data_IF_168367456120
#
_entry.id   IF_168367456120
#
_cell.length_a   1.000
_cell.length_b   1.000
_cell.length_c   1.000
_cell.angle_alpha   90.00
_cell.angle_beta   90.00
_cell.angle_gamma   90.00
#
_symmetry.space_group_name_H-M   'P 1'
#
loop_
_entity.id
_entity.type
_entity.pdbx_description
1 polymer ?
#
# COMPACT_ATOMS: atom_id res chain seq x y z
N UNK A 1 -21.13 -18.36 -27.96
CA UNK A 1 -21.42 -19.10 -27.18
C UNK A 1 -22.33 -20.18 -26.67
N UNK A 2 -22.17 -21.32 -26.71
CA UNK A 2 -23.82 -22.02 -26.81
C UNK A 2 -23.93 -22.85 -25.07
N UNK A 3 -22.75 -22.39 -24.63
CA UNK A 3 -22.92 -22.32 -23.33
C UNK A 3 -22.97 -21.35 -22.36
N UNK A 4 -24.39 -20.80 -21.76
CA UNK A 4 -24.65 -19.93 -20.99
C UNK A 4 -25.42 -20.34 -19.67
N UNK A 5 -24.66 -20.44 -18.69
CA UNK A 5 -25.47 -19.69 -17.49
C UNK A 5 -25.63 -18.30 -17.80
N UNK A 6 -26.48 -17.62 -17.21
CA UNK A 6 -26.78 -16.38 -16.95
C UNK A 6 -25.53 -15.50 -16.30
N UNK A 7 -24.73 -15.28 -17.22
CA UNK A 7 -23.61 -14.47 -16.51
C UNK A 7 -23.75 -12.81 -16.15
N UNK A 8 -23.61 -12.31 -15.02
CA UNK A 8 -24.02 -10.66 -14.74
C UNK A 8 -22.62 -10.59 -14.08
N UNK A 9 -22.36 -9.27 -14.66
CA UNK A 9 -21.53 -8.37 -14.63
C UNK A 9 -21.75 -7.65 -13.28
N UNK A 10 -21.54 -7.67 -12.21
CA UNK A 10 -21.42 -6.73 -10.89
C UNK A 10 -20.37 -5.47 -10.78
N UNK A 11 -19.28 -5.80 -10.99
CA UNK A 11 -18.49 -4.60 -11.45
C UNK A 11 -18.94 -3.37 -11.52
N UNK A 12 -20.16 -2.81 -11.88
CA UNK A 12 -21.02 -1.39 -11.17
C UNK A 12 -21.43 -0.93 -10.49
N UNK A 13 -22.26 -2.43 -9.45
CA UNK A 13 -22.76 -2.28 -8.30
C UNK A 13 -21.50 -2.51 -6.87
N UNK A 14 -20.23 -3.03 -7.43
CA UNK A 14 -19.41 -3.42 -6.58
C UNK A 14 -18.72 -1.66 -6.58
N UNK A 15 -18.33 -1.42 -7.30
CA UNK A 15 -17.33 0.17 -7.35
C UNK A 15 -18.13 1.57 -6.95
N UNK A 16 -19.94 1.17 -6.49
CA UNK A 16 -20.77 1.94 -6.05
C UNK A 16 -20.43 2.26 -4.43
N UNK A 17 -19.75 1.01 -4.14
CA UNK A 17 -19.23 1.06 -2.16
C UNK A 17 -18.15 1.91 -1.70
N UNK A 18 -18.48 2.37 -1.11
CA UNK A 18 -17.37 3.72 -0.50
C UNK A 18 -16.35 3.03 -0.19
N UNK A 19 -14.99 3.28 -0.72
CA UNK A 19 -13.52 2.80 -0.35
C UNK A 19 -12.86 3.99 0.69
N UNK A 20 -13.85 4.44 1.34
CA UNK A 20 -13.55 5.33 2.93
C UNK A 20 -12.84 4.78 3.98
N UNK A 21 -11.62 5.49 4.62
CA UNK A 21 -11.39 5.06 5.46
C UNK A 21 -9.74 3.57 5.76
N UNK A 22 -9.65 3.49 3.97
CA UNK A 22 -8.44 2.56 4.14
C UNK A 22 -7.31 3.33 3.53
N UNK A 23 -6.20 3.28 4.63
CA UNK A 23 -4.98 4.59 4.68
C UNK A 23 -3.99 4.37 3.55
N UNK A 24 -3.73 3.23 3.78
CA UNK A 24 -2.41 2.99 2.38
C UNK A 24 -2.86 3.17 0.95
N UNK A 25 -4.14 2.81 0.87
CA UNK A 25 -5.14 2.78 -0.61
C UNK A 25 -5.27 4.58 -0.78
N UNK A 26 -5.65 5.21 -0.06
CA UNK A 26 -5.91 6.64 -0.04
C UNK A 26 -4.72 7.68 0.44
N UNK A 27 -3.73 7.38 1.24
CA UNK A 27 -2.67 7.99 0.98
C UNK A 27 -1.93 7.62 -0.73
N UNK A 28 -2.01 6.64 -1.63
CA UNK A 28 -2.15 6.55 -3.01
C UNK A 28 -0.22 6.40 -3.25
N UNK A 29 0.59 5.16 -2.42
CA UNK A 29 1.71 5.17 -2.29
C UNK A 29 2.21 4.87 -4.21
N UNK A 30 1.61 3.71 -4.85
CA UNK A 30 1.88 2.67 -5.41
C UNK A 30 1.30 3.71 -6.85
N UNK A 31 1.97 3.01 -8.38
CA UNK A 31 1.91 3.76 -9.11
C UNK A 31 1.23 2.07 -9.66
N UNK A 32 -0.38 2.53 -10.50
CA UNK A 32 -0.57 0.59 -10.55
C UNK A 32 -0.84 0.29 -12.08
N UNK A 33 -0.52 -0.98 -12.27
CA UNK A 33 0.39 -1.67 -13.26
C UNK A 33 -0.63 -3.08 -13.65
N UNK A 34 -1.49 -2.76 -15.03
CA UNK A 34 -2.27 -3.55 -15.32
C UNK A 34 -1.38 -4.85 -16.27
N UNK A 35 -1.23 -6.02 -15.98
CA UNK A 35 -0.78 -6.39 -17.11
C UNK A 35 -1.57 -8.10 -17.69
N UNK A 36 -1.34 -8.75 -18.53
CA UNK A 36 -2.11 -9.82 -19.29
C UNK A 36 -1.56 -11.13 -18.93
N UNK A 37 -0.82 -11.90 -18.16
CA UNK A 37 -0.21 -12.74 -17.90
C UNK A 37 0.32 -12.97 -16.41
N UNK A 38 -0.40 -13.78 -15.57
CA UNK A 38 -0.21 -14.41 -14.50
C UNK A 38 1.00 -14.29 -13.79
N UNK A 39 2.38 -14.08 -14.72
CA UNK A 39 3.18 -14.40 -14.12
C UNK A 39 4.00 -13.10 -15.23
N UNK A 40 4.79 -12.11 -14.36
CA UNK A 40 5.22 -11.12 -14.46
C UNK A 40 6.76 -11.04 -14.25
N UNK A 41 8.04 -9.94 -15.03
CA UNK A 41 8.81 -10.18 -15.08
C UNK A 41 9.43 -8.79 -14.03
N UNK A 42 9.93 -8.88 -12.97
CA UNK A 42 10.32 -7.54 -12.17
C UNK A 42 11.99 -7.61 -12.38
N UNK A 43 12.39 -6.30 -12.70
CA UNK A 43 14.00 -5.58 -12.89
C UNK A 43 13.85 -5.02 -11.48
N UNK A 44 15.08 -4.92 -11.07
CA UNK A 44 15.82 -3.49 -10.14
C UNK A 44 15.38 -2.35 -10.64
N UNK A 45 15.23 -1.23 -10.05
CA UNK A 45 14.77 -0.02 -10.38
C UNK A 45 16.05 1.08 -10.52
N UNK A 46 16.20 0.89 -8.77
CA UNK A 46 17.11 1.92 -8.39
C UNK A 46 18.55 1.94 -8.89
N UNK A 47 19.26 2.62 -9.44
CA UNK A 47 20.40 2.26 -9.83
C UNK A 47 21.50 3.76 -9.32
N UNK A 48 22.92 3.38 -9.34
CA UNK A 48 23.72 4.45 -9.09
C UNK A 48 23.72 5.52 -9.70
N UNK A 49 24.09 7.20 -9.46
CA UNK A 49 24.36 8.52 -10.18
C UNK A 49 25.39 8.37 -10.39
N UNK A 50 26.34 7.32 -10.00
CA UNK A 50 28.15 7.72 -10.12
C UNK A 50 28.09 7.92 -11.62
N UNK A 51 27.77 6.85 -12.81
CA UNK A 51 28.25 7.23 -13.93
C UNK A 51 27.89 8.23 -14.92
N UNK A 52 26.79 9.14 -14.70
CA UNK A 52 26.00 10.15 -14.69
C UNK A 52 27.06 11.41 -14.86
N UNK A 53 28.09 11.20 -13.81
CA UNK A 53 28.60 12.60 -13.89
C UNK A 53 29.64 12.53 -14.86
N UNK A 54 29.60 14.01 -15.43
CA UNK A 54 30.84 14.05 -16.44
C UNK A 54 31.65 14.60 -15.84
N UNK A 55 32.89 13.91 -16.21
CA UNK A 55 34.39 14.61 -15.52
C UNK A 55 34.96 15.16 -16.96
N UNK A 56 35.92 16.12 -16.85
CA UNK A 56 36.30 16.88 -17.62
C UNK A 56 37.05 15.89 -18.42
N UNK A 57 37.09 16.35 -20.08
CA UNK A 57 37.53 15.47 -20.98
C UNK A 57 38.16 16.80 -21.72
N UNK A 58 39.18 16.31 -22.24
CA UNK A 58 40.43 16.69 -23.17
C UNK A 58 39.79 17.72 -24.39
N UNK A 59 39.46 18.80 -24.36
CA UNK A 59 38.58 20.08 -25.82
C UNK A 59 39.11 19.19 -27.16
N UNK A 60 40.51 18.79 -26.97
CA UNK A 60 40.74 18.26 -28.41
C UNK A 60 41.16 16.57 -28.72
N UNK A 61 40.54 16.38 -28.14
CA UNK A 61 40.75 14.55 -27.54
C UNK A 61 39.11 13.91 -28.20
N UNK A 62 39.43 12.80 -28.47
CA UNK A 62 38.18 12.06 -28.53
C UNK A 62 37.81 10.85 -27.41
N UNK A 63 38.15 11.28 -25.73
CA UNK A 63 37.43 11.09 -24.79
C UNK A 63 35.64 11.27 -24.79
N UNK A 64 35.39 10.12 -24.18
CA UNK A 64 33.73 10.35 -23.77
C UNK A 64 33.85 9.82 -22.49
N UNK A 65 32.66 10.60 -21.75
CA UNK A 65 31.90 9.93 -20.76
C UNK A 65 31.31 8.54 -21.16
N UNK A 66 31.35 7.76 -20.20
CA UNK A 66 30.66 6.71 -20.77
C UNK A 66 29.25 6.30 -19.59
N UNK A 67 28.22 6.20 -20.27
CA UNK A 67 27.29 6.02 -18.41
C UNK A 67 27.32 4.34 -18.85
N UNK A 68 27.53 3.75 -17.42
CA UNK A 68 27.64 2.23 -17.57
C UNK A 68 25.67 1.92 -16.82
N UNK A 69 25.31 0.80 -17.74
CA UNK A 69 24.23 -0.21 -17.22
C UNK A 69 24.59 -0.77 -16.18
N UNK A 70 23.62 -0.59 -15.14
CA UNK A 70 23.72 -1.32 -13.93
C UNK A 70 23.01 -2.73 -13.44
N UNK A 71 21.90 -2.55 -14.33
CA UNK A 71 20.79 -3.44 -14.02
C UNK A 71 20.30 -4.16 -15.06
N UNK A 72 20.24 -5.54 -15.32
CA UNK A 72 19.60 -5.94 -16.05
C UNK A 72 19.16 -7.78 -15.56
N UNK A 73 19.26 -8.28 -14.45
CA UNK A 73 18.83 -9.16 -14.27
C UNK A 73 17.25 -8.88 -13.90
N UNK A 74 16.16 -10.02 -14.21
CA UNK A 74 15.04 -10.12 -13.93
C UNK A 74 14.51 -11.40 -13.49
N UNK A 75 13.46 -11.41 -12.53
CA UNK A 75 12.86 -12.15 -11.30
C UNK A 75 11.36 -12.47 -12.32
N UNK A 76 11.20 -13.47 -12.88
CA UNK A 76 9.84 -14.10 -12.85
C UNK A 76 9.46 -14.27 -11.63
N UNK A 77 7.98 -13.21 -11.67
CA UNK A 77 6.87 -13.60 -10.22
C UNK A 77 5.88 -13.96 -10.78
N UNK A 78 5.32 -14.94 -10.47
CA UNK A 78 3.86 -15.29 -10.16
C UNK A 78 2.80 -14.30 -9.06
N UNK A 79 1.73 -13.84 -9.47
CA UNK A 79 1.09 -13.07 -8.96
C UNK A 79 0.08 -13.32 -8.24
N UNK A 80 -0.28 -13.46 -7.09
CA UNK A 80 -1.18 -13.90 -6.41
C UNK A 80 -2.25 -13.95 -6.39
N UNK A 81 -3.59 -14.77 -6.82
CA UNK A 81 -4.73 -14.75 -7.12
C UNK A 81 -5.48 -14.84 -5.68
N UNK A 82 -6.50 -14.36 -5.15
CA UNK A 82 -7.79 -14.09 -4.87
C UNK A 82 -8.90 -14.40 -5.22
N UNK A 83 -9.82 -14.68 -4.69
CA UNK A 83 -11.01 -15.93 -5.30
C UNK A 83 -11.64 -15.48 -4.33
N UNK A 84 -13.24 -15.03 -4.17
CA UNK A 84 -14.26 -14.99 -3.05
C UNK A 84 -15.37 -15.18 -3.70
N UNK A 85 -16.18 -16.68 -3.34
CA UNK A 85 -18.03 -17.14 -3.82
C UNK A 85 -18.54 -16.91 -2.42
N UNK A 86 -19.52 -16.94 -2.53
CA UNK A 86 -20.80 -16.62 -1.87
C UNK A 86 -21.95 -17.24 -2.86
N UNK A 87 -22.51 -18.19 -1.82
CA UNK A 87 -23.69 -19.16 -2.59
C UNK A 87 -25.47 -18.98 -2.07
N UNK A 88 -26.27 -18.21 -2.56
CA UNK A 88 -27.52 -18.12 -2.39
C UNK A 88 -28.55 -18.76 -2.70
N UNK A 89 -29.68 -19.74 -1.72
CA UNK A 89 -30.35 -20.31 -1.83
C UNK A 89 -31.43 -20.02 -1.66
N UNK A 90 -32.86 -20.87 -2.11
CA UNK A 90 -34.68 -20.51 -1.78
C UNK A 90 -34.58 -20.10 -0.48
N UNK A 91 -33.79 -21.26 0.43
CA UNK A 91 -33.48 -21.10 1.58
C UNK A 91 -33.61 -19.87 2.79
N UNK A 92 -32.44 -18.96 1.97
CA UNK A 92 -32.04 -18.18 2.59
C UNK A 92 -32.67 -16.57 2.37
N UNK A 93 -33.76 -16.64 1.14
CA UNK A 93 -34.59 -15.71 0.84
C UNK A 93 -36.43 -15.97 1.33
N UNK A 94 -36.21 -17.01 1.02
CA UNK A 94 -37.86 -17.65 1.70
C UNK A 94 -38.27 -17.94 3.14
N UNK A 95 -39.10 -16.73 3.30
CA UNK A 95 -39.65 -16.50 4.81
C UNK A 95 -38.31 -16.04 5.86
N UNK A 96 -37.55 -15.27 5.12
CA UNK A 96 -36.73 -14.43 6.10
C UNK A 96 -37.26 -13.29 6.01
N UNK A 97 -37.15 -12.26 6.95
CA UNK A 97 -36.90 -10.77 7.06
C UNK A 97 -35.61 -10.35 6.95
N UNK A 98 -35.95 -9.22 6.35
CA UNK A 98 -34.50 -8.07 6.40
C UNK A 98 -34.27 -7.75 7.83
N UNK A 99 -33.37 -7.90 8.32
CA UNK A 99 -32.65 -7.06 9.83
C UNK A 99 -33.30 -5.62 9.34
N UNK A 100 -33.72 -5.98 10.95
CA UNK A 100 -34.48 -4.17 11.32
C UNK A 100 -35.52 -3.60 10.28
N UNK A 101 -36.21 -4.47 9.73
CA UNK A 101 -37.42 -4.19 9.25
C UNK A 101 -38.65 -4.80 8.93
N UNK A 102 -39.74 -4.65 8.77
CA UNK A 102 -41.15 -5.47 8.80
C UNK A 102 -40.95 -5.96 7.31
N UNK A 103 -40.12 -6.37 6.46
CA UNK A 103 -40.33 -6.43 5.12
C UNK A 103 -39.48 -7.99 4.83
N UNK A 104 -40.67 -8.34 4.25
CA UNK A 104 -39.65 -9.82 3.52
C UNK A 104 -38.32 -9.34 2.96
N UNK A 105 -37.04 -10.39 3.45
CA UNK A 105 -36.11 -9.97 2.56
C UNK A 105 -36.25 -10.92 0.92
N UNK A 106 -35.52 -10.09 -0.06
CA UNK A 106 -35.28 -10.32 -1.19
C UNK A 106 -34.59 -10.61 -1.61
N UNK A 107 -34.22 -11.48 -2.64
CA UNK A 107 -32.82 -12.23 -3.35
C UNK A 107 -31.84 -10.90 -3.89
N UNK A 108 -33.12 -9.57 -4.35
CA UNK A 108 -31.49 -8.61 -4.80
C UNK A 108 -30.74 -7.62 -2.93
N UNK A 109 -31.48 -7.52 -2.23
CA UNK A 109 -30.92 -7.21 -1.16
C UNK A 109 -29.88 -7.82 -0.41
N UNK A 110 -29.99 -9.55 -0.68
CA UNK A 110 -29.04 -10.56 -0.40
C UNK A 110 -27.73 -10.32 -0.70
N UNK A 111 -28.42 -10.14 -2.10
CA UNK A 111 -26.93 -9.95 -3.21
C UNK A 111 -25.93 -8.86 -2.77
N UNK A 112 -26.66 -7.57 -2.58
CA UNK A 112 -26.36 -6.04 -2.22
C UNK A 112 -25.46 -6.69 -1.44
N UNK A 113 -25.79 -7.20 0.01
CA UNK A 113 -25.04 -7.63 1.31
C UNK A 113 -23.85 -8.44 0.79
N UNK A 114 -24.05 -9.00 0.03
CA UNK A 114 -22.57 -10.03 -0.34
C UNK A 114 -21.66 -9.39 -0.91
N UNK A 115 -22.07 -8.29 -2.38
CA UNK A 115 -21.38 -7.84 -2.85
C UNK A 115 -20.98 -6.96 -1.77
N UNK A 116 -21.23 -6.05 -0.81
CA UNK A 116 -20.82 -5.34 -0.03
C UNK A 116 -19.61 -5.49 0.93
N UNK A 117 -20.05 -7.22 1.40
CA UNK A 117 -19.03 -7.90 2.18
C UNK A 117 -17.49 -7.87 1.27
N UNK A 118 -17.77 -8.50 0.11
CA UNK A 118 -16.37 -9.12 -0.96
C UNK A 118 -16.17 -7.55 -1.15
N UNK A 119 -16.54 -6.57 -1.25
CA UNK A 119 -16.03 -5.08 -1.34
C UNK A 119 -15.01 -4.89 -0.68
N UNK A 120 -15.57 -5.16 0.70
CA UNK A 120 -15.02 -4.74 2.38
C UNK A 120 -13.36 -5.60 2.51
N UNK A 121 -13.61 -7.09 2.08
CA UNK A 121 -12.96 -8.15 2.13
C UNK A 121 -11.73 -7.77 1.21
N UNK A 122 -11.87 -7.16 -0.37
CA UNK A 122 -11.07 -6.63 -1.59
C UNK A 122 -10.12 -5.92 -0.47
N UNK A 123 -11.04 -4.40 0.08
CA UNK A 123 -10.07 -3.68 0.38
C UNK A 123 -9.57 -4.01 1.58
N UNK A 124 -9.58 -4.73 2.50
CA UNK A 124 -8.96 -4.93 3.42
C UNK A 124 -7.42 -6.14 3.02
N UNK A 125 -8.12 -6.62 1.95
CA UNK A 125 -6.42 -8.04 1.47
C UNK A 125 -5.50 -6.56 0.72
N UNK A 126 -6.28 -5.56 0.18
CA UNK A 126 -5.88 -4.66 -0.71
C UNK A 126 -4.65 -3.75 0.45
N UNK A 127 -5.29 -3.75 1.49
CA UNK A 127 -4.29 -2.65 2.76
C UNK A 127 -3.48 -3.77 2.98
N UNK A 128 -3.58 -4.79 3.17
CA UNK A 128 -2.68 -6.00 3.74
C UNK A 128 -1.42 -5.82 2.99
N UNK A 129 -1.40 -6.28 1.70
CA UNK A 129 -0.41 -6.98 0.72
C UNK A 129 0.37 -5.41 0.67
N UNK A 130 -0.16 -3.86 0.66
CA UNK A 130 0.50 -2.79 0.87
C UNK A 130 1.25 -2.62 2.28
N UNK A 131 0.55 -2.80 3.05
CA UNK A 131 1.36 -2.87 4.34
C UNK A 131 2.42 -3.97 4.47
N UNK A 132 2.08 -5.25 4.02
CA UNK A 132 3.53 -6.51 4.28
C UNK A 132 4.61 -5.65 2.82
N UNK A 133 4.12 -5.10 1.65
CA UNK A 133 5.22 -4.99 0.98
C UNK A 133 5.86 -3.58 1.71
N UNK A 134 4.90 -2.38 1.72
CA UNK A 134 5.56 -1.17 2.54
C UNK A 134 6.32 -1.22 3.32
N UNK A 135 5.72 -1.59 4.84
CA UNK A 135 6.32 -1.67 6.42
C UNK A 135 7.56 -2.49 6.09
N UNK A 136 7.12 -4.27 5.73
CA UNK A 136 8.26 -5.64 6.20
C UNK A 136 8.93 -5.92 4.52
N UNK A 137 8.87 -5.03 3.29
CA UNK A 137 9.59 -5.36 2.16
C UNK A 137 8.92 -6.83 1.87
N UNK A 138 7.62 -6.91 2.10
CA UNK A 138 7.43 -8.44 2.06
C UNK A 138 6.08 -9.01 1.17
N UNK A 139 6.23 -9.56 0.21
CA UNK A 139 4.88 -10.11 -0.12
C UNK A 139 4.41 -11.83 0.02
N UNK A 140 3.39 -12.47 0.93
CA UNK A 140 2.95 -13.55 1.16
C UNK A 140 2.31 -13.90 -0.04
N UNK A 141 2.85 -14.89 -0.71
CA UNK A 141 2.40 -15.88 -1.92
C UNK A 141 2.24 -17.66 -1.44
N UNK A 142 1.68 -17.33 -0.48
CA UNK A 142 1.67 -18.91 -0.24
C UNK A 142 1.17 -20.41 -1.26
N UNK A 143 0.76 -19.84 -2.36
CA UNK A 143 0.13 -20.71 -3.40
C UNK A 143 0.75 -20.49 -4.64
N UNK A 144 1.62 -19.89 -4.96
CA UNK A 144 2.68 -19.42 -5.89
C UNK A 144 3.87 -20.79 -5.96
N UNK A 145 4.63 -20.31 -6.75
CA UNK A 145 5.69 -20.94 -6.73
C UNK A 145 6.76 -20.48 -5.46
N UNK A 146 6.84 -19.42 -5.77
CA UNK A 146 7.78 -18.85 -4.85
C UNK A 146 7.11 -17.97 -3.53
N UNK A 147 6.63 -19.11 -2.50
CA UNK A 147 5.92 -18.55 -1.21
C UNK A 147 6.18 -17.92 -0.38
N UNK A 148 7.27 -17.18 -0.08
CA UNK A 148 7.80 -15.58 0.49
C UNK A 148 8.55 -15.34 -0.53
N UNK A 149 8.58 -13.86 -0.90
CA UNK A 149 9.76 -12.82 -1.61
C UNK A 149 9.41 -11.92 -0.73
N UNK A 150 10.92 -11.78 -0.38
CA UNK A 150 11.39 -10.95 0.28
C UNK A 150 12.05 -9.64 -1.27
N UNK A 151 12.08 -8.39 -0.99
CA UNK A 151 12.03 -7.73 -1.93
C UNK A 151 13.55 -7.20 -1.65
N UNK A 152 14.06 -7.11 -0.10
CA UNK A 152 14.81 -6.89 -0.06
C UNK A 152 16.43 -7.92 -0.34
N UNK A 153 15.94 -9.49 -0.15
CA UNK A 153 16.90 -10.38 -0.71
C UNK A 153 17.37 -10.22 -2.36
N UNK A 154 15.98 -10.36 -3.03
CA UNK A 154 15.96 -10.56 -4.50
C UNK A 154 16.36 -9.08 -5.12
N UNK A 155 16.69 -8.01 -4.76
CA UNK A 155 17.14 -6.63 -5.21
C UNK A 155 18.57 -6.43 -4.51
N UNK A 156 19.24 -7.45 -3.47
CA UNK A 156 20.41 -7.13 -2.95
C UNK A 156 20.43 -5.91 -2.04
N UNK A 157 19.24 -5.06 -1.09
CA UNK A 157 19.63 -4.03 -0.24
C UNK A 157 18.89 -4.42 1.31
N UNK A 158 19.01 -4.07 1.99
CA UNK A 158 18.37 -3.64 3.20
C UNK A 158 18.12 -2.69 3.79
N UNK A 159 16.99 -2.85 4.35
CA UNK A 159 16.46 -1.24 5.45
C UNK A 159 17.22 -0.71 5.98
N UNK A 160 17.47 0.04 6.09
CA UNK A 160 17.60 1.60 6.62
C UNK A 160 17.27 1.17 8.37
N UNK A 161 18.50 1.53 9.55
CA UNK A 161 17.77 1.57 10.72
C UNK A 161 17.89 2.49 11.32
N UNK A 162 16.81 3.49 11.79
CA UNK A 162 17.58 4.91 12.65
C UNK A 162 16.58 4.84 14.29
N UNK A 163 17.30 5.25 15.36
CA UNK A 163 16.84 5.49 16.71
C UNK A 163 16.82 6.73 16.65
N UNK A 164 15.37 7.04 17.50
CA UNK A 164 14.42 8.31 17.84
C UNK A 164 14.30 8.36 19.25
N UNK A 165 15.37 9.51 19.76
CA UNK A 165 15.17 9.29 21.32
C UNK A 165 14.09 10.56 21.97
N UNK A 166 12.64 10.45 21.94
CA UNK A 166 11.44 10.74 22.27
C UNK A 166 11.69 11.01 24.11
N UNK A 167 12.16 10.45 24.39
CA UNK A 167 12.51 10.88 26.07
C UNK A 167 13.69 12.05 26.27
N UNK A 168 14.46 12.60 25.34
CA UNK A 168 15.66 13.23 25.43
C UNK A 168 15.24 14.75 25.82
N UNK A 169 15.47 15.62 27.10
CA UNK A 169 15.59 16.63 27.39
C UNK A 169 15.82 17.45 26.60
N UNK A 170 16.57 17.25 25.96
CA UNK A 170 17.23 18.56 24.45
C UNK A 170 16.23 18.54 23.45
N UNK A 171 15.75 19.83 23.77
CA UNK A 171 14.88 20.10 22.86
C UNK A 171 15.17 19.78 20.93
N UNK A 172 16.17 20.37 20.79
CA UNK A 172 16.42 20.05 19.58
C UNK A 172 17.00 18.79 19.24
N UNK A 173 16.65 17.65 19.58
CA UNK A 173 17.63 15.96 19.75
C UNK A 173 16.48 15.67 18.83
N UNK A 174 15.12 15.76 19.33
CA UNK A 174 14.35 15.11 18.10
C UNK A 174 13.87 15.36 16.50
N UNK A 175 14.16 16.96 16.61
CA UNK A 175 13.89 17.35 15.44
C UNK A 175 14.99 16.96 14.44
N UNK A 176 16.36 17.02 14.80
CA UNK A 176 17.75 16.65 14.45
C UNK A 176 17.70 15.26 13.67
N UNK A 177 17.53 14.18 14.97
CA UNK A 177 17.28 13.01 14.06
C UNK A 177 16.22 13.02 13.23
N UNK A 178 14.95 13.25 13.36
CA UNK A 178 13.94 13.33 11.93
C UNK A 178 14.70 13.48 10.94
N UNK A 179 15.56 15.02 10.45
CA UNK A 179 16.31 15.62 9.63
C UNK A 179 17.42 14.94 9.08
N UNK A 180 18.00 14.11 9.81
CA UNK A 180 18.58 13.22 9.33
C UNK A 180 18.50 11.81 8.91
N UNK A 181 17.44 11.38 9.61
CA UNK A 181 16.74 10.58 8.71
C UNK A 181 15.99 10.85 7.18
N UNK A 182 15.32 11.94 7.01
CA UNK A 182 15.29 12.65 6.03
C UNK A 182 16.45 12.82 4.74
N UNK A 183 17.27 13.47 5.45
CA UNK A 183 18.55 13.18 4.51
C UNK A 183 19.20 11.96 3.97
N UNK A 184 19.37 10.62 4.97
CA UNK A 184 19.60 9.63 4.73
C UNK A 184 19.10 9.10 3.35
N UNK A 185 17.65 9.39 3.50
CA UNK A 185 16.51 8.68 2.70
C UNK A 185 17.13 9.10 1.50
N UNK A 186 17.25 10.33 1.07
CA UNK A 186 17.38 11.41 -0.10
C UNK A 186 18.69 10.77 -0.63
N UNK A 187 19.84 10.51 0.04
CA UNK A 187 20.83 9.81 0.15
C UNK A 187 20.82 9.13 -0.96
N UNK A 188 19.95 7.79 -0.11
CA UNK A 188 19.61 6.38 -0.27
C UNK A 188 19.10 6.30 -2.12
N UNK A 189 17.98 7.20 -1.73
CA UNK A 189 17.01 7.28 -3.06
C UNK A 189 18.02 7.20 -4.27
N UNK A 190 19.14 8.24 -4.44
CA UNK A 190 19.65 8.31 -5.76
C UNK A 190 19.52 8.56 -6.95
N UNK A 191 19.43 7.69 -7.85
CA UNK A 191 18.27 8.17 -9.62
C UNK A 191 17.41 8.46 -8.67
N UNK A 192 16.46 7.94 -8.10
CA UNK A 192 15.18 8.52 -7.42
C UNK A 192 14.68 9.91 -6.78
N UNK A 193 16.18 10.21 -5.70
CA UNK A 193 16.08 11.27 -4.97
C UNK A 193 15.11 12.73 -5.32
N UNK A 194 15.01 12.83 -6.96
CA UNK A 194 14.62 14.02 -7.07
C UNK A 194 12.88 13.82 -7.45
N UNK A 195 12.79 12.25 -6.91
CA UNK A 195 11.00 12.16 -7.49
C UNK A 195 10.63 12.41 -6.05
N UNK A 196 11.27 12.34 -4.80
CA UNK A 196 11.10 12.57 -3.52
C UNK A 196 10.03 13.15 -2.66
N UNK A 197 8.48 12.87 -2.83
CA UNK A 197 7.74 14.31 -2.65
C UNK A 197 7.74 14.64 -0.96
N UNK A 198 7.20 13.72 -0.24
CA UNK A 198 7.47 13.52 1.44
C UNK A 198 7.91 12.49 1.52
N UNK A 199 8.03 12.14 2.94
CA UNK A 199 8.25 10.86 3.71
C UNK A 199 6.96 11.12 5.02
N UNK A 200 6.99 9.77 5.27
CA UNK A 200 5.59 9.26 6.13
C UNK A 200 6.37 8.52 6.49
N UNK A 201 5.68 8.68 8.22
CA UNK A 201 5.93 7.91 9.18
C UNK A 201 5.35 7.72 9.71
N UNK A 202 5.02 6.22 9.74
CA UNK A 202 3.61 5.11 10.47
C UNK A 202 4.51 4.64 11.50
N UNK A 203 3.56 5.20 12.75
CA UNK A 203 4.12 4.93 14.04
C UNK A 203 3.16 4.05 14.95
N UNK A 204 3.65 2.92 15.67
CA UNK A 204 2.73 2.30 16.77
C UNK A 204 2.21 3.70 18.02
N UNK A 205 0.94 3.07 18.23
CA UNK A 205 0.37 3.80 19.04
C UNK A 205 1.44 4.45 20.23
N UNK A 206 1.87 3.69 20.91
CA UNK A 206 2.74 4.20 21.97
C UNK A 206 3.98 5.05 21.36
N UNK A 207 4.48 4.84 20.08
CA UNK A 207 5.80 5.29 19.59
C UNK A 207 5.25 6.73 19.19
N UNK A 208 3.82 6.97 18.68
CA UNK A 208 3.65 8.17 17.89
C UNK A 208 3.29 9.18 19.33
N UNK A 209 2.86 8.47 20.26
CA UNK A 209 2.45 9.35 21.52
C UNK A 209 3.77 9.70 22.24
N UNK A 210 4.96 9.03 22.04
CA UNK A 210 6.15 9.73 22.92
C UNK A 210 6.57 10.51 21.75
N UNK A 211 6.35 10.61 20.25
CA UNK A 211 7.28 11.53 20.11
C UNK A 211 6.39 12.93 19.98
N UNK A 212 4.76 13.25 19.88
CA UNK A 212 4.22 14.13 20.24
C UNK A 212 4.15 14.71 21.02
N UNK A 213 4.46 13.93 22.80
CA UNK A 213 4.28 14.64 23.72
C UNK A 213 6.10 14.92 23.97
N UNK A 214 7.11 14.99 23.05
CA UNK A 214 8.14 15.13 23.31
C UNK A 214 9.02 16.39 24.16
N UNK A 215 10.15 16.50 24.58
CA UNK A 215 10.21 17.86 25.28
C UNK A 215 10.39 18.58 24.22
N UNK A 216 10.83 18.58 23.12
CA UNK A 216 11.07 19.15 22.29
C UNK A 216 9.90 19.56 21.53
N UNK A 217 8.72 18.69 21.17
CA UNK A 217 7.36 19.21 21.00
C UNK A 217 6.88 19.91 21.46
N UNK A 218 6.66 19.87 23.30
CA UNK A 218 5.65 20.62 24.38
C UNK A 218 6.76 22.18 23.84
N UNK A 219 8.04 22.12 23.82
CA UNK A 219 8.74 23.63 23.69
C UNK A 219 8.53 24.02 22.49
N UNK A 220 8.73 23.64 21.23
CA UNK A 220 8.16 24.14 19.66
C UNK A 220 6.56 24.58 19.76
N UNK A 221 5.79 24.65 20.24
CA UNK A 221 4.15 24.47 21.02
C UNK A 221 4.15 25.07 21.99
N UNK A 222 4.77 25.55 23.13
CA UNK A 222 4.97 26.32 24.30
C UNK A 222 3.97 27.69 23.92
N UNK A 223 4.05 28.47 22.57
CA UNK A 223 3.82 29.95 22.86
C UNK A 223 2.46 29.60 21.49
N UNK A 224 2.30 28.78 20.91
CA UNK A 224 1.21 28.48 19.32
C UNK A 224 -0.19 28.22 21.07
N UNK A 225 -1.18 28.90 20.91
CA UNK A 225 -2.35 28.53 21.20
C UNK A 225 -3.11 26.97 21.12
N UNK A 226 -3.63 26.50 22.66
CA UNK A 226 -3.83 24.88 22.29
C UNK A 226 -5.20 24.96 21.40
N UNK A 227 -6.14 26.04 21.29
CA UNK A 227 -6.98 25.97 20.26
C UNK A 227 -6.65 26.42 18.70
N UNK A 228 -5.36 26.43 18.57
CA UNK A 228 -4.99 26.85 16.70
C UNK A 228 -4.66 25.20 16.53
N UNK A 229 -5.08 25.26 15.01
CA UNK A 229 -5.07 24.07 14.24
C UNK A 229 -3.50 23.57 14.29
N UNK A 230 -2.53 24.69 13.75
CA UNK A 230 -1.88 24.15 13.90
C UNK A 230 -0.80 23.41 15.77
N UNK A 231 -1.39 23.79 16.71
CA UNK A 231 -0.97 22.96 17.45
C UNK A 231 -0.97 21.53 17.48
N UNK A 232 0.49 20.47 17.42
CA UNK A 232 0.13 19.50 16.88
C UNK A 232 -0.10 18.76 18.79
N UNK A 233 0.45 19.30 19.79
CA UNK A 233 0.54 18.77 21.01
C UNK A 233 -0.99 18.78 21.39
N UNK A 234 -1.84 20.01 21.19
CA UNK A 234 -3.49 19.70 21.80
C UNK A 234 -4.42 19.63 20.61
N UNK A 235 -3.88 20.12 19.29
CA UNK A 235 -5.30 19.34 18.36
C UNK A 235 -4.65 18.39 17.55
N UNK A 236 -5.90 17.67 17.14
CA UNK A 236 -5.33 16.64 16.63
C UNK A 236 -6.00 16.75 15.26
N UNK A 237 -4.97 16.62 14.11
CA UNK A 237 -5.12 16.81 13.09
C UNK A 237 -5.64 15.27 12.17
N UNK A 238 -6.93 14.88 11.53
CA UNK A 238 -7.49 14.24 11.23
C UNK A 238 -6.97 13.82 9.36
N UNK A 239 -6.39 12.52 9.15
CA UNK A 239 -5.90 12.69 7.70
C UNK A 239 -7.26 12.16 7.07
N UNK A 240 -7.17 11.14 8.01
CA UNK A 240 -8.88 10.30 7.57
C UNK A 240 -9.37 10.16 8.80
N UNK A 241 -11.16 10.46 8.56
CA UNK A 241 -11.99 9.73 9.44
C UNK A 241 -11.25 8.86 10.70
N UNK A 242 -10.77 9.50 11.90
CA UNK A 242 -10.54 8.53 12.75
C UNK A 242 -8.58 8.29 12.84
N UNK A 243 -8.03 8.53 11.82
CA UNK A 243 -6.27 8.97 11.22
C UNK A 243 -5.61 10.21 11.98
N UNK A 244 -5.19 9.88 13.19
CA UNK A 244 -4.41 11.17 13.84
C UNK A 244 -2.76 11.42 12.69
N UNK A 245 -2.80 12.47 12.18
CA UNK A 245 -1.35 12.34 11.94
C UNK A 245 -1.20 14.00 12.44
N UNK A 246 0.36 13.95 12.35
CA UNK A 246 1.03 15.76 12.45
C UNK A 246 2.52 15.23 11.36
N UNK A 247 2.72 16.63 11.24
CA UNK A 247 3.98 16.78 10.48
C UNK A 247 4.76 17.34 11.36
N UNK A 248 6.23 17.08 11.09
CA UNK A 248 7.51 17.17 12.08
C UNK A 248 7.83 18.87 11.44
N UNK A 249 7.51 19.81 12.38
CA UNK A 249 8.27 21.47 12.23
C UNK A 249 9.34 21.34 11.27
N UNK A 250 9.28 22.23 10.53
CA UNK A 250 10.89 22.32 9.66
C UNK A 250 11.35 21.25 8.78
N UNK A 251 10.34 20.20 8.70
CA UNK A 251 10.68 19.37 7.97
C UNK A 251 9.69 18.60 6.75
N UNK A 252 9.83 17.78 6.07
CA UNK A 252 8.51 17.04 5.37
C UNK A 252 7.93 15.86 5.49
N UNK A 253 8.57 16.05 6.60
CA UNK A 253 8.01 14.87 7.60
C UNK A 253 6.73 14.34 7.80
N UNK A 254 5.70 13.57 7.51
CA UNK A 254 4.13 13.30 8.04
C UNK A 254 4.38 12.48 9.36
N UNK A 255 4.04 12.59 9.71
CA UNK A 255 3.62 10.92 11.39
C UNK A 255 2.73 10.84 11.52
N UNK A 256 2.32 9.39 11.28
CA UNK A 256 0.65 9.00 10.97
C UNK A 256 1.01 7.85 11.92
N UNK A 257 -0.61 8.14 13.07
CA UNK A 257 -0.51 6.83 14.12
C UNK A 257 -1.34 5.87 13.73
N UNK A 258 -1.11 4.57 13.58
CA UNK A 258 -1.73 3.10 13.14
C UNK A 258 -1.99 2.74 14.32
N UNK A 259 -3.55 2.22 14.16
CA UNK A 259 -4.03 1.73 15.23
C UNK A 259 -4.59 0.50 14.97
N UNK A 260 -5.18 0.18 13.40
CA UNK A 260 -5.57 -1.07 12.94
C UNK A 260 -4.57 -1.96 12.97
N UNK A 261 -5.14 -3.62 13.59
CA UNK A 261 -4.24 -4.65 13.91
C UNK A 261 -3.74 -5.25 12.51
N UNK A 262 -4.45 -4.90 11.38
CA UNK A 262 -3.92 -5.26 10.33
C UNK A 262 -2.75 -4.62 9.51
N UNK A 263 -2.32 -3.69 9.83
CA UNK A 263 -1.20 -2.71 9.55
C UNK A 263 -0.06 -3.08 10.66
N UNK A 264 -0.63 -3.00 11.76
CA UNK A 264 0.53 -3.35 13.03
C UNK A 264 1.29 -5.16 12.87
N UNK A 265 -0.02 -5.50 12.71
CA UNK A 265 0.93 -7.24 12.02
C UNK A 265 2.56 -7.15 11.27
N UNK A 266 1.93 -6.51 10.14
CA UNK A 266 3.32 -6.21 9.24
C UNK A 266 4.46 -5.19 10.04
N UNK A 267 4.12 -4.31 10.94
CA UNK A 267 5.65 -3.48 11.45
C UNK A 267 6.44 -4.37 12.57
N UNK A 268 7.35 -4.84 12.09
CA UNK A 268 8.28 -5.14 13.72
C UNK A 268 8.78 -4.24 14.35
N UNK A 269 9.01 -2.85 14.14
CA UNK A 269 9.88 -1.67 14.46
C UNK A 269 8.70 -0.82 15.41
N UNK A 270 9.23 -0.13 16.09
CA UNK A 270 8.27 1.16 16.57
C UNK A 270 7.44 2.01 15.91
N UNK A 271 8.53 2.25 15.00
CA UNK A 271 7.78 3.18 13.48
C UNK A 271 8.65 2.97 12.13
N UNK A 272 7.98 3.08 10.72
CA UNK A 272 8.47 3.24 9.50
C UNK A 272 8.52 4.13 8.68
N UNK A 273 9.47 4.90 8.21
CA UNK A 273 9.55 5.69 7.26
C UNK A 273 9.30 5.32 5.84
N UNK A 274 8.53 5.60 5.18
CA UNK A 274 8.88 5.61 3.51
C UNK A 274 8.33 6.66 3.36
N UNK A 275 9.30 7.23 2.19
CA UNK A 275 9.13 7.95 0.88
C UNK A 275 8.48 7.45 0.34
N UNK A 276 7.26 9.24 0.09
CA UNK A 276 6.16 8.96 -1.29
C UNK A 276 6.80 9.77 -2.13
N UNK A 277 6.93 8.74 -3.44
CA UNK A 277 7.18 9.35 -4.59
C UNK A 277 5.97 9.77 -5.66
N UNK A 278 6.61 11.16 -6.37
CA UNK A 278 6.00 11.18 -7.92
C UNK A 278 5.31 10.24 -8.22
N UNK A 279 3.87 10.59 -8.84
CA UNK A 279 3.43 9.23 -8.98
C UNK A 279 4.21 8.89 -11.24
N UNK A 280 3.89 7.63 -11.21
CA UNK A 280 5.44 6.96 -12.63
C UNK A 280 6.81 6.52 -12.27
N UNK A 281 7.24 7.43 -10.80
CA UNK A 281 8.57 6.89 -10.95
C UNK A 281 8.54 5.30 -10.89
N UNK A 282 7.37 4.55 -10.47
CA UNK A 282 7.28 3.52 -10.42
C UNK A 282 8.58 2.75 -9.06
N UNK A 283 8.63 3.68 -8.60
CA UNK A 283 9.16 2.94 -7.13
C UNK A 283 8.74 1.83 -6.26
N UNK A 284 7.33 2.28 -6.09
CA UNK A 284 5.94 1.56 -5.74
C UNK A 284 5.13 1.30 -6.52
N UNK A 285 4.63 -0.45 -7.16
CA UNK A 285 3.97 -0.77 -8.66
C UNK A 285 2.98 -1.72 -7.41
N UNK A 286 1.86 -1.59 -7.71
CA UNK A 286 0.44 -2.60 -7.40
C UNK A 286 0.47 -3.53 -8.62
N UNK A 287 0.76 -4.05 -8.80
CA UNK A 287 0.65 -5.04 -10.01
C UNK A 287 -0.54 -6.06 -10.00
N UNK A 288 -1.92 -5.78 -11.42
CA UNK A 288 -2.55 -6.99 -10.68
C UNK A 288 -2.99 -7.33 -11.90
N UNK A 289 -3.24 -8.55 -12.11
CA UNK A 289 -3.23 -9.26 -13.61
C UNK A 289 -5.15 -9.78 -14.15
N UNK A 290 -5.22 -10.25 -15.33
CA UNK A 290 -6.07 -10.69 -15.73
C UNK A 290 -6.99 -11.94 -14.76
N UNK A 291 -8.09 -12.22 -14.64
CA UNK A 291 -8.68 -12.99 -14.34
C UNK A 291 -8.74 -14.56 -15.35
N UNK A 292 -8.83 -15.51 -14.48
CA UNK A 292 -8.10 -16.77 -14.76
C UNK A 292 -9.39 -18.12 -14.38
N UNK A 293 -10.32 -17.57 -13.41
CA UNK A 293 -11.45 -18.69 -13.06
C UNK A 293 -12.37 -19.15 -14.13
N UNK A 294 -12.12 -18.46 -14.95
CA UNK A 294 -13.58 -18.38 -15.81
C UNK A 294 -13.58 -18.35 -17.21
N UNK A 295 -14.57 -19.67 -18.36
CA UNK A 295 -13.78 -19.47 -19.50
C UNK A 295 -14.48 -17.64 -20.19
N UNK A 296 -15.23 -17.34 -19.54
CA UNK A 296 -15.62 -16.29 -19.82
C UNK A 296 -14.82 -15.04 -19.74
N UNK A 297 -13.97 -14.59 -18.75
CA UNK A 297 -13.06 -13.45 -18.60
C UNK A 297 -11.38 -14.51 -19.09
N UNK A 298 -11.42 -15.34 -19.84
CA UNK A 298 -10.16 -15.87 -20.06
C UNK A 298 -9.64 -14.32 -21.31
N UNK A 299 -10.31 -14.32 -21.85
CA UNK A 299 -9.84 -12.76 -22.73
C UNK A 299 -9.99 -11.35 -22.24
N UNK A 300 -10.22 -11.16 -20.74
CA UNK A 300 -10.46 -9.97 -20.20
C UNK A 300 -9.52 -9.52 -20.07
N UNK A 301 -9.66 -8.10 -20.28
CA UNK A 301 -8.93 -7.19 -20.03
C UNK A 301 -8.03 -6.86 -18.50
N UNK A 302 -6.91 -6.63 -18.50
CA UNK A 302 -6.15 -6.54 -16.83
C UNK A 302 -7.07 -5.07 -16.14
N UNK A 303 -7.75 -6.16 -14.68
CA UNK A 303 -8.37 -5.14 -14.15
C UNK A 303 -7.78 -5.10 -12.80
N UNK A 304 -7.97 -4.37 -11.67
CA UNK A 304 -7.70 -4.47 -9.70
C UNK A 304 -9.15 -5.90 -9.32
N UNK A 305 -9.83 -5.81 -10.00
CA UNK A 305 -11.28 -6.61 -9.53
C UNK A 305 -12.39 -7.16 -10.09
N UNK A 306 -12.61 -8.13 -10.30
CA UNK A 306 -13.98 -9.08 -11.45
C UNK A 306 -15.13 -9.06 -9.93
N UNK A 307 -16.34 -8.73 -10.91
CA UNK A 307 -17.34 -9.67 -10.16
C UNK A 307 -18.33 -9.46 -10.54
N UNK A 308 -19.12 -11.07 -10.73
CA UNK A 308 -19.79 -11.73 -11.43
C UNK A 308 -20.88 -12.33 -10.31
N UNK A 309 -22.07 -12.57 -10.97
CA UNK A 309 -23.11 -13.89 -10.50
C UNK A 309 -23.02 -14.64 -11.81
N UNK A 310 -23.53 -16.41 -11.30
CA UNK A 310 -24.47 -16.95 -12.50
C UNK A 310 -25.06 -17.59 -11.58
N UNK A 311 -25.87 -18.29 -12.30
CA UNK A 311 -27.14 -19.16 -11.57
C UNK A 311 -26.84 -20.51 -11.67
N UNK A 312 -27.27 -21.14 -10.62
CA UNK A 312 -26.46 -22.77 -10.96
C UNK A 312 -27.64 -23.61 -12.48
N UNK A 313 -27.24 -24.38 -13.11
CA UNK A 313 -28.08 -25.13 -14.10
C UNK A 313 -29.16 -25.58 -13.58
N UNK A 314 -29.57 -25.58 -12.26
CA UNK A 314 -30.21 -26.62 -11.87
C UNK A 314 -31.62 -25.49 -11.51
N UNK A 315 -31.17 -23.92 -11.38
CA UNK A 315 -31.93 -22.83 -11.06
C UNK A 315 -32.49 -23.16 -9.45
N UNK A 316 -31.25 -23.67 -8.29
CA UNK A 316 -31.64 -23.81 -6.99
C UNK A 316 -30.80 -23.01 -6.28
N UNK A 317 -29.82 -22.58 -6.75
CA UNK A 317 -28.82 -21.25 -6.53
C UNK A 317 -28.21 -20.01 -7.26
N UNK A 318 -27.75 -18.96 -6.48
CA UNK A 318 -26.92 -18.06 -7.32
C UNK A 318 -25.61 -17.68 -6.51
N UNK A 319 -24.78 -17.84 -7.78
CA UNK A 319 -23.31 -17.77 -6.94
C UNK A 319 -23.21 -16.29 -6.97
N UNK A 320 -22.56 -15.34 -6.32
CA UNK A 320 -22.23 -14.10 -6.14
C UNK A 320 -20.21 -14.29 -6.45
N UNK A 321 -19.60 -14.05 -7.31
CA UNK A 321 -18.05 -14.33 -7.00
C UNK A 321 -16.86 -12.96 -7.35
N UNK A 322 -15.91 -12.54 -6.60
CA UNK A 322 -15.20 -11.80 -6.84
C UNK A 322 -13.76 -12.08 -6.82
N UNK A 323 -13.59 -12.08 -7.57
CA UNK A 323 -11.54 -12.56 -8.15
C UNK A 323 -10.71 -10.86 -8.22
N UNK A 324 -9.44 -11.59 -7.94
CA UNK A 324 -8.52 -10.52 -8.03
C UNK A 324 -7.03 -10.93 -7.81
N UNK A 325 -6.31 -10.74 -8.99
CA UNK A 325 -4.99 -10.49 -8.96
C UNK A 325 -4.20 -9.19 -8.18
N UNK A 326 -3.51 -8.99 -6.98
CA UNK A 326 -2.68 -8.33 -6.45
C UNK A 326 -1.55 -8.34 -6.06
N UNK A 327 -0.14 -7.79 -6.16
CA UNK A 327 1.11 -7.85 -5.76
C UNK A 327 1.64 -6.55 -5.76
N UNK A 328 2.55 -6.24 -4.73
CA UNK A 328 3.12 -4.81 -4.63
C UNK A 328 4.42 -4.84 -4.78
N UNK A 329 4.99 -4.51 -5.70
CA UNK A 329 6.55 -4.78 -6.05
C UNK A 329 7.17 -2.99 -5.17
N UNK A 330 8.15 -3.65 -4.29
CA UNK A 330 8.07 -2.26 -3.70
C UNK A 330 9.87 -2.34 -4.17
N UNK A 331 10.34 -1.51 -4.90
CA UNK A 331 12.04 -1.34 -4.72
C UNK A 331 12.68 0.08 -3.95
N UNK A 332 11.72 0.43 -3.25
CA UNK A 332 12.04 0.96 -2.19
C UNK A 332 12.75 1.09 -1.05
N UNK A 333 13.07 -0.71 -0.57
CA UNK A 333 13.37 -1.25 0.35
C UNK A 333 14.88 -0.63 0.78
N UNK A 334 15.48 -0.45 0.06
CA UNK A 334 16.79 0.57 0.26
C UNK A 334 16.81 1.66 1.10
N UNK A 335 16.00 2.45 0.66
CA UNK A 335 15.33 3.51 1.30
C UNK A 335 14.45 3.71 2.44
N UNK A 336 13.63 2.62 3.16
CA UNK A 336 12.57 3.13 3.63
C UNK A 336 13.14 2.63 5.76
N UNK A 337 13.54 3.24 6.09
CA UNK A 337 14.16 3.42 7.36
C UNK A 337 12.98 2.69 8.69
N UNK A 338 13.43 1.84 9.19
CA UNK A 338 12.78 1.15 10.65
C UNK A 338 13.58 1.66 11.76
N UNK A 339 12.23 2.62 12.63
CA UNK A 339 12.62 3.49 13.53
C UNK A 339 12.52 2.50 14.42
N UNK A 340 13.42 2.61 15.69
CA UNK A 340 12.89 2.66 16.88
C UNK A 340 12.66 3.69 17.76
N UNK A 341 11.97 3.70 18.68
CA UNK A 341 11.33 5.28 19.19
C UNK A 341 11.80 4.61 21.18
N UNK A 342 12.56 5.50 21.55
CA UNK A 342 13.46 5.60 23.09
C UNK A 342 12.86 6.83 23.85
#
# INVERSE_FOLDING_TARGET
>A
MILGNDYVDLIPLFQTHSTRNFLLSTLDFTDSVGVTSHKVAVSQLVESNESLFNKETSRFSSEHNVTKREQGKEWLIEIPYFLREDVIRPSDVQGKRKPGTDFQETLTDIYAEYIAKHHVAYQRTKESVLAASLFSGKTYTPKTDDVLIEWGKLFNVSAMKATVNASSTDTTKIFKEFDQIATDIIEKAQSQASAVERIVVFCKPEAFSAIRFSAGMANAFQYVSPLEEGNVVYQRRDLLPGVTAFTIPGTNIDVVKLVDPLHLAHMTSDAVAIPKFAKGSNVYQNIYGAASSTFELINAAPAEVYSYSYESSRGDAVNVVTENSQMVVNHGVGFSVQITVK
#
